data_IF_090242977892
#
_entry.id   IF_090242977892
#
_cell.length_a   1.000
_cell.length_b   1.000
_cell.length_c   1.000
_cell.angle_alpha   90.00
_cell.angle_beta   90.00
_cell.angle_gamma   90.00
#
_symmetry.space_group_name_H-M   'P 1'
#
loop_
_entity.id
_entity.type
_entity.pdbx_description
1 polymer ?
#
# COMPACT_ATOMS: atom_id res chain seq x y z
N UNK A 1 -17.44 68.92 -20.80
CA UNK A 1 -18.57 67.58 -20.42
C UNK A 1 -18.21 65.99 -20.43
N UNK A 2 -17.59 66.18 -21.92
CA UNK A 2 -16.80 64.87 -22.22
C UNK A 2 -16.50 63.89 -21.72
N UNK A 3 -15.36 64.51 -21.23
CA UNK A 3 -14.25 63.93 -20.03
C UNK A 3 -14.14 63.09 -19.26
N UNK A 4 -15.11 63.43 -18.30
CA UNK A 4 -15.79 62.80 -17.01
C UNK A 4 -16.57 61.14 -17.45
N UNK A 5 -18.00 61.51 -18.79
CA UNK A 5 -18.21 60.30 -19.01
C UNK A 5 -17.45 58.87 -19.63
N UNK A 6 -15.91 59.46 -20.40
CA UNK A 6 -15.18 58.46 -20.76
C UNK A 6 -14.37 57.80 -19.82
N UNK A 7 -13.69 58.55 -18.26
CA UNK A 7 -13.33 57.97 -17.36
C UNK A 7 -14.48 57.47 -16.19
N UNK A 8 -15.40 57.54 -15.95
CA UNK A 8 -16.60 56.36 -15.84
C UNK A 8 -16.85 55.01 -16.66
N UNK A 9 -16.87 55.36 -17.98
CA UNK A 9 -16.67 54.01 -19.03
C UNK A 9 -15.63 53.27 -18.93
N UNK A 10 -14.32 53.91 -18.70
CA UNK A 10 -13.01 53.59 -18.20
C UNK A 10 -12.78 52.61 -16.89
N UNK A 11 -13.56 53.24 -15.96
CA UNK A 11 -13.48 52.30 -14.35
C UNK A 11 -14.95 51.42 -14.52
N UNK A 12 -15.64 51.76 -15.59
CA UNK A 12 -16.87 50.66 -14.84
C UNK A 12 -16.01 49.05 -15.80
N UNK A 13 -15.63 49.35 -16.93
CA UNK A 13 -14.83 48.43 -17.83
C UNK A 13 -13.59 47.70 -17.27
N UNK A 14 -12.62 48.31 -16.40
CA UNK A 14 -11.77 47.84 -15.63
C UNK A 14 -12.35 46.98 -14.37
N UNK A 15 -13.51 47.30 -14.06
CA UNK A 15 -14.31 46.75 -12.57
C UNK A 15 -14.67 45.19 -13.27
N UNK A 16 -15.30 45.62 -14.52
CA UNK A 16 -15.86 44.08 -15.13
C UNK A 16 -14.67 43.33 -15.43
N UNK A 17 -13.49 43.57 -16.14
CA UNK A 17 -12.46 42.74 -16.52
C UNK A 17 -11.74 42.41 -15.03
N UNK A 18 -11.93 42.93 -13.94
CA UNK A 18 -11.18 41.91 -12.56
C UNK A 18 -11.97 41.18 -12.29
N UNK A 19 -13.26 41.19 -12.22
CA UNK A 19 -14.56 40.45 -11.64
C UNK A 19 -14.50 38.82 -12.68
N UNK A 20 -14.13 39.49 -14.06
CA UNK A 20 -13.92 37.83 -14.92
C UNK A 20 -12.74 37.37 -14.85
N UNK A 21 -11.32 37.51 -14.01
CA UNK A 21 -10.37 36.92 -14.11
C UNK A 21 -10.41 35.95 -12.49
N UNK A 22 -11.23 36.48 -11.99
CA UNK A 22 -11.02 36.04 -10.41
C UNK A 22 -12.16 34.98 -10.04
N UNK A 23 -12.81 34.59 -11.44
CA UNK A 23 -13.78 33.55 -11.31
C UNK A 23 -13.94 31.99 -11.87
N UNK A 24 -12.78 32.24 -12.90
CA UNK A 24 -11.97 30.89 -13.85
C UNK A 24 -11.09 29.81 -12.89
N UNK A 25 -11.05 30.15 -11.84
CA UNK A 25 -10.30 28.62 -11.04
C UNK A 25 -11.11 27.81 -10.07
N UNK A 26 -12.12 27.43 -10.86
CA UNK A 26 -12.72 26.30 -9.84
C UNK A 26 -11.93 25.21 -10.38
N UNK A 27 -10.87 25.13 -9.64
CA UNK A 27 -9.92 23.91 -9.64
C UNK A 27 -11.05 22.50 -8.92
N UNK A 28 -11.19 22.26 -10.37
CA UNK A 28 -11.95 21.00 -10.24
C UNK A 28 -11.48 19.95 -9.55
N UNK A 29 -12.52 19.56 -8.36
CA UNK A 29 -12.51 18.86 -7.38
C UNK A 29 -11.81 17.50 -7.88
N UNK A 30 -10.50 17.18 -7.58
CA UNK A 30 -9.97 15.98 -8.23
C UNK A 30 -11.05 14.50 -7.76
N UNK A 31 -11.80 14.11 -8.71
CA UNK A 31 -12.67 13.01 -8.26
C UNK A 31 -12.15 11.99 -7.33
N UNK A 32 -13.09 11.16 -6.96
CA UNK A 32 -12.13 10.48 -5.81
C UNK A 32 -10.99 9.71 -6.93
N UNK A 33 -9.51 10.04 -5.74
CA UNK A 33 -8.68 8.74 -6.38
C UNK A 33 -9.14 7.34 -6.50
N UNK A 34 -8.51 6.67 -7.52
CA UNK A 34 -8.38 5.78 -7.49
C UNK A 34 -8.11 4.70 -6.08
N UNK A 35 -8.71 4.12 -5.04
CA UNK A 35 -7.61 3.39 -3.68
C UNK A 35 -7.56 1.93 -3.86
N UNK A 36 -6.58 1.79 -3.52
CA UNK A 36 -5.78 0.37 -3.76
C UNK A 36 -5.55 -0.56 -2.28
N UNK A 37 -6.10 -1.67 -2.26
CA UNK A 37 -5.96 -2.55 -1.41
C UNK A 37 -4.71 -3.58 -1.46
N UNK A 38 -3.46 -3.86 -1.20
CA UNK A 38 -2.97 -5.09 -1.33
C UNK A 38 -3.21 -6.11 -0.36
N UNK A 39 -4.00 -7.07 -0.32
CA UNK A 39 -3.82 -8.29 0.42
C UNK A 39 -3.16 -9.73 0.06
N UNK A 40 -2.75 -10.16 1.25
CA UNK A 40 -1.34 -10.87 1.19
C UNK A 40 -1.42 -11.43 1.55
N UNK A 41 -1.53 -13.08 1.53
CA UNK A 41 -2.15 -14.24 2.49
C UNK A 41 -1.24 -15.20 1.91
N UNK A 42 -0.06 -15.63 3.36
CA UNK A 42 0.92 -16.65 3.36
C UNK A 42 0.25 -18.00 2.61
N UNK A 43 1.23 -18.44 2.12
CA UNK A 43 1.36 -20.00 2.02
C UNK A 43 0.27 -20.25 1.35
N UNK A 44 -0.46 -20.09 0.59
CA UNK A 44 -1.78 -20.57 -0.21
C UNK A 44 -0.98 -20.05 -1.48
N UNK A 45 -0.70 -21.84 -2.35
CA UNK A 45 -0.39 -22.29 -4.16
C UNK A 45 -1.40 -21.93 -4.83
N UNK A 46 -1.26 -21.04 -5.85
CA UNK A 46 -2.56 -21.16 -7.02
C UNK A 46 -2.84 -22.72 -7.24
N UNK A 47 -2.37 -23.98 -7.14
CA UNK A 47 -2.64 -25.11 -7.05
C UNK A 47 -3.45 -25.66 -5.92
N UNK A 48 -3.55 -24.96 -5.14
CA UNK A 48 -4.21 -25.37 -3.91
C UNK A 48 -5.65 -24.99 -4.16
N UNK A 49 -5.80 -23.24 -4.29
CA UNK A 49 -7.29 -22.89 -4.85
C UNK A 49 -7.52 -23.15 -5.70
N UNK A 50 -6.83 -23.78 -6.66
CA UNK A 50 -7.94 -24.19 -7.77
C UNK A 50 -8.79 -25.52 -7.51
N UNK A 51 -8.14 -26.25 -6.02
CA UNK A 51 -8.26 -27.80 -5.97
C UNK A 51 -9.53 -27.83 -4.55
N UNK A 52 -9.00 -27.40 -3.78
CA UNK A 52 -10.53 -26.95 -2.19
C UNK A 52 -11.19 -25.71 -2.83
N UNK A 53 -12.47 -25.99 -2.53
CA UNK A 53 -13.61 -24.72 -2.50
C UNK A 53 -13.06 -23.64 -1.53
N UNK A 54 -13.09 -22.80 -2.09
CA UNK A 54 -12.23 -21.40 -1.33
C UNK A 54 -13.19 -20.33 -1.85
N UNK A 55 -14.71 -20.50 -0.65
CA UNK A 55 -16.13 -19.63 -1.02
C UNK A 55 -15.85 -18.04 -1.01
N UNK A 56 -15.06 -17.42 -0.06
CA UNK A 56 -14.61 -16.48 0.07
C UNK A 56 -13.86 -15.78 -1.46
N UNK A 57 -12.73 -16.70 -1.31
CA UNK A 57 -11.88 -16.25 -2.70
C UNK A 57 -12.44 -16.64 -4.21
N UNK A 58 -13.39 -17.41 -4.02
CA UNK A 58 -14.19 -17.22 -5.46
C UNK A 58 -15.26 -16.64 -5.59
N UNK A 59 -16.12 -15.72 -4.40
CA UNK A 59 -16.53 -15.45 -4.25
C UNK A 59 -16.44 -13.51 -4.99
N UNK A 60 -14.57 -13.23 -4.75
CA UNK A 60 -14.10 -12.15 -4.87
C UNK A 60 -13.66 -12.25 -6.36
N UNK A 61 -12.88 -13.55 -6.79
CA UNK A 61 -12.44 -13.48 -8.30
C UNK A 61 -13.93 -13.28 -8.78
N UNK A 62 -15.10 -13.89 -8.45
CA UNK A 62 -16.57 -14.10 -9.18
C UNK A 62 -16.72 -12.48 -9.99
N UNK A 63 -16.07 -11.39 -9.53
CA UNK A 63 -16.87 -10.04 -9.32
C UNK A 63 -15.66 -9.53 -10.25
N UNK A 64 -14.49 -9.54 -9.99
CA UNK A 64 -13.23 -9.31 -10.68
C UNK A 64 -12.92 -9.89 -11.29
N UNK A 65 -11.69 -11.25 -10.87
CA UNK A 65 -11.10 -11.90 -11.69
C UNK A 65 -9.87 -13.01 -10.97
N UNK A 66 -9.80 -13.60 -11.22
CA UNK A 66 -8.76 -14.92 -11.22
C UNK A 66 -7.53 -14.88 -12.09
N UNK A 67 -6.41 -15.05 -11.71
CA UNK A 67 -5.18 -15.05 -12.63
C UNK A 67 -3.66 -15.67 -11.66
N UNK A 68 -3.13 -16.34 -12.52
CA UNK A 68 -1.76 -17.15 -12.03
C UNK A 68 -0.63 -15.92 -12.67
N UNK A 69 0.30 -15.97 -11.35
CA UNK A 69 1.09 -14.85 -11.51
C UNK A 69 2.51 -15.80 -9.91
N UNK A 70 3.34 -15.43 -10.58
CA UNK A 70 4.85 -15.63 -10.50
C UNK A 70 5.29 -14.76 -9.25
N UNK A 71 5.77 -14.44 -8.33
CA UNK A 71 5.94 -13.97 -7.52
C UNK A 71 7.83 -14.24 -6.80
N UNK A 72 8.80 -14.88 -7.87
CA UNK A 72 10.17 -14.86 -7.68
C UNK A 72 10.73 -15.46 -9.22
N UNK A 73 11.93 -15.21 -9.45
CA UNK A 73 12.56 -15.49 -10.51
C UNK A 73 12.64 -16.75 -10.76
N UNK A 74 13.26 -17.18 -11.80
CA UNK A 74 13.48 -18.96 -12.32
C UNK A 74 14.78 -19.29 -11.92
N UNK A 75 14.89 -21.00 -11.77
CA UNK A 75 15.19 -21.52 -11.08
C UNK A 75 16.43 -21.67 -11.75
N UNK A 76 17.87 -21.19 -11.22
CA UNK A 76 19.03 -21.58 -11.84
C UNK A 76 19.67 -20.40 -12.87
N UNK A 77 18.70 -18.80 -12.47
CA UNK A 77 18.85 -17.96 -13.17
C UNK A 77 19.45 -16.91 -12.23
N UNK A 78 20.05 -16.22 -12.32
CA UNK A 78 19.93 -15.02 -11.46
C UNK A 78 19.35 -14.30 -10.62
N UNK A 79 18.07 -14.48 -10.75
CA UNK A 79 16.68 -14.11 -10.10
C UNK A 79 16.28 -15.12 -9.48
N UNK A 80 17.18 -16.23 -9.21
CA UNK A 80 16.07 -17.37 -8.30
C UNK A 80 15.89 -16.31 -7.17
N UNK A 81 14.40 -17.15 -6.93
CA UNK A 81 13.78 -16.72 -5.16
C UNK A 81 13.69 -17.36 -4.79
N UNK A 82 13.88 -17.87 -3.57
CA UNK A 82 13.70 -19.29 -2.51
C UNK A 82 11.52 -19.14 -2.87
N UNK A 83 11.36 -19.92 -1.90
CA UNK A 83 9.82 -20.02 -2.22
C UNK A 83 9.05 -19.86 -0.79
N UNK A 84 9.87 -18.37 -0.57
CA UNK A 84 9.70 -18.26 1.32
C UNK A 84 8.72 -16.70 1.31
N UNK A 85 7.87 -16.88 1.90
CA UNK A 85 7.00 -15.29 2.51
C UNK A 85 8.07 -14.04 1.95
N UNK A 86 8.87 -13.65 2.66
CA UNK A 86 9.66 -12.55 2.39
C UNK A 86 10.23 -11.91 0.89
N UNK A 87 11.19 -13.14 0.47
CA UNK A 87 11.20 -12.47 -0.69
C UNK A 87 10.46 -12.67 -1.92
N UNK A 88 9.03 -13.50 -1.46
CA UNK A 88 8.04 -13.61 -2.50
C UNK A 88 7.07 -11.28 -2.37
N UNK A 89 7.22 -11.01 -0.95
CA UNK A 89 6.66 -10.25 -1.21
C UNK A 89 7.35 -8.88 -1.69
N UNK A 90 8.74 -9.23 -1.38
CA UNK A 90 9.49 -7.76 -1.77
C UNK A 90 9.57 -8.05 -3.32
N UNK A 91 9.53 -9.32 -4.01
CA UNK A 91 10.08 -9.43 -5.95
C UNK A 91 8.14 -8.59 -5.99
N UNK A 92 7.25 -8.61 -5.51
CA UNK A 92 5.88 -8.14 -5.59
C UNK A 92 5.94 -6.65 -5.28
N UNK A 93 6.50 -6.44 -4.74
CA UNK A 93 6.35 -4.70 -4.19
C UNK A 93 7.70 -4.02 -4.79
N UNK A 94 8.49 -4.45 -5.31
CA UNK A 94 9.67 -3.50 -5.99
C UNK A 94 9.46 -3.81 -7.24
N UNK A 95 8.91 -4.85 -7.59
CA UNK A 95 9.22 -5.35 -9.06
C UNK A 95 10.29 -5.73 -9.67
N UNK A 96 11.34 -6.47 -8.86
CA UNK A 96 12.41 -7.05 -9.22
C UNK A 96 12.42 -8.41 -8.43
N UNK A 97 13.54 -9.35 -8.72
CA UNK A 97 14.06 -10.41 -8.08
C UNK A 97 14.88 -10.26 -6.99
N UNK A 98 15.13 -11.61 -6.21
CA UNK A 98 15.79 -11.15 -5.22
C UNK A 98 17.11 -10.45 -5.51
N UNK A 99 18.21 -11.03 -6.31
CA UNK A 99 19.12 -10.58 -6.93
C UNK A 99 19.28 -9.15 -6.63
N UNK A 100 18.42 -8.45 -7.05
CA UNK A 100 17.90 -7.43 -6.59
C UNK A 100 17.72 -6.94 -5.39
N UNK A 101 16.65 -6.75 -5.21
CA UNK A 101 16.20 -6.67 -3.52
C UNK A 101 16.78 -6.84 -2.34
N UNK A 102 17.83 -8.48 -2.61
CA UNK A 102 18.57 -8.97 -1.69
C UNK A 102 18.07 -9.26 -0.43
N UNK A 103 16.39 -10.33 -0.62
CA UNK A 103 15.94 -10.72 0.45
C UNK A 103 15.68 -12.05 -0.28
N UNK A 104 16.04 -13.35 0.56
CA UNK A 104 16.32 -14.83 0.32
C UNK A 104 15.81 -15.38 1.41
N UNK A 105 15.52 -14.73 2.56
CA UNK A 105 15.20 -15.36 4.11
C UNK A 105 14.06 -14.27 4.88
N UNK A 106 13.51 -14.92 5.76
CA UNK A 106 12.45 -14.12 6.37
C UNK A 106 13.18 -13.19 7.52
N UNK A 107 14.08 -13.86 8.33
CA UNK A 107 14.99 -12.90 9.30
C UNK A 107 16.52 -13.04 9.33
N UNK A 108 16.54 -12.00 9.99
CA UNK A 108 18.40 -11.74 9.45
C UNK A 108 18.59 -11.50 8.28
N UNK A 109 17.66 -10.48 7.85
CA UNK A 109 17.81 -10.19 5.95
C UNK A 109 18.51 -8.39 5.92
N UNK A 110 18.89 -7.99 5.00
CA UNK A 110 19.27 -6.94 4.58
C UNK A 110 18.60 -5.96 3.50
N UNK A 111 17.66 -5.45 3.47
CA UNK A 111 16.66 -5.51 1.92
C UNK A 111 17.53 -4.25 1.20
N UNK A 112 17.81 -4.55 -0.04
CA UNK A 112 18.56 -3.26 -0.68
C UNK A 112 17.60 -2.46 -1.43
N UNK A 113 17.31 -1.17 -0.62
CA UNK A 113 16.60 -0.44 -0.80
C UNK A 113 17.04 0.82 -1.49
N UNK A 114 17.79 0.75 -2.72
CA UNK A 114 18.04 1.13 -3.92
C UNK A 114 17.00 0.65 -5.12
N UNK A 115 16.35 -0.33 -4.19
CA UNK A 115 15.05 -0.92 -5.48
C UNK A 115 14.08 -0.64 -4.86
N UNK A 116 13.30 0.32 -5.00
CA UNK A 116 11.96 1.34 -4.05
C UNK A 116 11.00 0.46 -4.12
N UNK A 117 10.67 -0.23 -3.18
CA UNK A 117 8.77 -0.12 -2.85
C UNK A 117 7.89 0.48 -3.26
N UNK A 118 6.76 -0.39 -3.64
CA UNK A 118 5.81 0.93 -3.91
C UNK A 118 5.11 1.69 -3.21
N UNK A 119 5.31 2.02 -1.88
CA UNK A 119 4.54 2.97 -1.05
C UNK A 119 6.37 3.57 -1.19
N UNK A 120 7.67 3.67 -0.79
CA UNK A 120 8.39 4.53 -1.27
C UNK A 120 7.94 5.58 -2.54
N UNK A 121 7.63 4.95 -3.39
CA UNK A 121 7.50 5.15 -4.65
C UNK A 121 6.13 6.48 -4.63
N UNK A 122 5.40 5.92 -3.76
CA UNK A 122 3.81 6.49 -3.82
C UNK A 122 4.35 8.10 -3.04
N UNK A 123 5.01 7.89 -1.58
CA UNK A 123 4.95 8.97 -0.80
C UNK A 123 6.22 9.86 -1.62
N UNK A 124 7.03 9.63 -2.27
CA UNK A 124 8.02 10.58 -2.81
C UNK A 124 7.10 11.07 -4.50
N UNK A 125 6.21 10.70 -4.99
CA UNK A 125 5.79 11.35 -5.98
C UNK A 125 4.10 11.85 -5.73
N UNK A 126 3.04 11.23 -4.30
CA UNK A 126 2.64 11.72 -4.17
C UNK A 126 2.12 12.21 -2.64
N UNK A 127 2.81 12.68 -1.92
CA UNK A 127 2.90 12.83 -0.65
C UNK A 127 1.54 13.03 0.38
N UNK A 128 1.04 13.72 -0.42
CA UNK A 128 -0.58 13.72 0.33
C UNK A 128 -1.59 12.79 0.65
N UNK A 129 -1.01 11.47 -0.06
CA UNK A 129 -1.78 10.10 -0.40
C UNK A 129 -1.28 9.60 0.97
N UNK A 130 -2.71 9.05 1.82
CA UNK A 130 -2.77 8.26 3.01
C UNK A 130 -2.25 6.57 2.93
N UNK A 131 -1.44 6.46 3.41
CA UNK A 131 -0.66 4.64 3.26
C UNK A 131 -0.83 4.44 4.55
N UNK A 132 -1.59 3.27 4.45
CA UNK A 132 -1.68 2.28 5.66
C UNK A 132 -1.00 0.84 5.63
N UNK A 133 -0.44 0.51 6.37
CA UNK A 133 -0.32 -1.16 7.00
C UNK A 133 -1.08 -1.78 7.71
N UNK A 134 -1.61 -2.96 7.65
CA UNK A 134 -1.95 -4.12 8.72
C UNK A 134 -1.00 -5.10 8.31
N UNK A 135 -0.79 -5.59 9.64
CA UNK A 135 0.41 -6.80 9.48
C UNK A 135 0.63 -7.64 10.61
N UNK A 136 0.69 -8.80 10.24
CA UNK A 136 0.62 -10.00 11.27
C UNK A 136 2.27 -9.30 11.86
N UNK A 137 3.25 -9.20 11.38
CA UNK A 137 4.61 -9.40 11.44
C UNK A 137 5.05 -7.95 11.34
N UNK A 138 5.83 -7.06 12.50
CA UNK A 138 6.14 -5.75 12.70
C UNK A 138 7.08 -5.60 11.96
N UNK A 139 8.29 -6.55 11.41
CA UNK A 139 9.27 -6.70 10.79
C UNK A 139 8.88 -6.17 8.90
N UNK A 140 7.82 -6.55 8.44
CA UNK A 140 7.24 -6.44 7.23
C UNK A 140 7.60 -4.61 6.93
N UNK A 141 6.57 -3.93 7.97
CA UNK A 141 7.06 -2.72 7.64
C UNK A 141 8.33 -1.90 8.25
N UNK A 142 9.05 -2.79 9.43
CA UNK A 142 10.27 -1.73 9.62
C UNK A 142 11.51 -2.25 9.12
N UNK A 143 11.25 -3.61 8.69
CA UNK A 143 12.96 -4.11 7.49
C UNK A 143 12.65 -4.66 6.27
N UNK A 144 11.57 -5.00 6.08
CA UNK A 144 11.24 -5.02 4.78
C UNK A 144 11.05 -3.94 3.84
N UNK A 145 9.80 -3.61 4.47
CA UNK A 145 9.46 -2.05 3.87
C UNK A 145 10.61 -0.36 3.91
N UNK A 146 11.50 -1.27 4.97
CA UNK A 146 12.74 0.05 5.25
C UNK A 146 11.66 1.13 5.84
N UNK A 147 10.77 1.33 6.82
CA UNK A 147 10.10 2.29 6.94
C UNK A 147 10.82 3.44 7.67
N UNK A 148 11.33 3.99 7.87
CA UNK A 148 11.98 5.84 8.68
C UNK A 148 13.59 5.08 8.59
N UNK A 149 14.26 4.39 7.83
CA UNK A 149 15.38 4.04 7.65
C UNK A 149 16.08 5.41 6.28
N UNK A 150 17.22 5.63 6.92
CA UNK A 150 17.37 6.59 5.78
C UNK A 150 18.12 6.11 4.68
N UNK A 151 18.34 4.77 4.57
CA UNK A 151 18.86 4.38 3.47
C UNK A 151 17.30 3.93 2.53
N UNK A 152 16.40 4.08 3.26
CA UNK A 152 15.01 3.31 2.78
C UNK A 152 14.05 4.63 1.88
N UNK A 153 14.82 6.13 2.31
CA UNK A 153 14.60 7.13 1.53
C UNK A 153 13.77 7.79 3.32
N UNK A 154 13.82 7.15 4.10
CA UNK A 154 13.46 8.03 5.17
C UNK A 154 11.60 8.29 5.15
N UNK A 155 10.52 7.89 4.44
CA UNK A 155 9.34 7.59 4.45
C UNK A 155 8.73 6.86 5.96
N UNK A 156 7.21 7.10 6.29
CA UNK A 156 6.43 6.85 6.95
C UNK A 156 5.21 6.04 6.14
N UNK A 157 4.18 5.04 7.09
CA UNK A 157 3.35 5.10 6.71
C UNK A 157 2.22 6.26 7.58
N UNK A 158 1.27 6.74 7.36
CA UNK A 158 0.30 7.48 8.35
C UNK A 158 -0.34 7.03 8.98
N UNK A 159 -0.70 5.26 8.99
CA UNK A 159 -1.33 4.29 10.08
C UNK A 159 -0.73 3.03 9.60
N UNK A 160 -0.79 2.25 11.16
CA UNK A 160 0.01 1.20 10.90
C UNK A 160 -0.53 0.37 12.55
N UNK A 161 -0.95 -0.86 11.79
CA UNK A 161 -1.62 -1.60 12.77
C UNK A 161 -0.63 -3.12 12.38
N UNK A 162 0.47 -3.20 13.51
CA UNK A 162 1.22 -4.56 13.49
C UNK A 162 2.17 -4.65 15.38
N UNK A 163 2.69 -5.48 15.69
CA UNK A 163 3.52 -5.62 16.60
C UNK A 163 2.33 -6.74 17.55
N UNK A 164 1.28 -6.90 17.03
CA UNK A 164 -0.01 -7.80 17.40
C UNK A 164 0.87 -9.25 18.16
N UNK A 165 2.25 -9.59 17.47
CA UNK A 165 2.97 -10.83 17.41
C UNK A 165 3.87 -10.93 19.09
N UNK A 166 4.04 -9.67 19.45
CA UNK A 166 4.62 -8.85 20.13
C UNK A 166 3.87 -8.59 21.58
N UNK A 167 2.30 -8.94 21.34
CA UNK A 167 1.42 -8.91 22.26
C UNK A 167 1.09 -10.28 22.97
N UNK A 168 2.16 -10.85 23.88
CA UNK A 168 1.30 -12.00 24.41
C UNK A 168 0.57 -12.27 25.32
N UNK A 169 -0.06 -11.05 25.89
CA UNK A 169 -0.88 -11.21 27.03
C UNK A 169 -1.93 -11.22 26.15
N UNK A 170 -2.55 -10.36 24.99
CA UNK A 170 -3.85 -10.96 24.41
C UNK A 170 -3.85 -11.85 23.13
N UNK A 171 -2.27 -12.52 22.72
CA UNK A 171 -2.24 -13.65 21.72
C UNK A 171 -1.15 -14.40 22.78
N UNK A 172 -1.53 -15.14 23.59
CA UNK A 172 -0.74 -16.26 24.18
C UNK A 172 -0.34 -17.44 22.97
N UNK A 173 1.17 -17.74 23.13
CA UNK A 173 1.53 -18.37 22.53
C UNK A 173 0.80 -19.79 22.54
N UNK A 174 0.00 -21.01 21.22
CA UNK A 174 -0.79 -21.88 21.71
C UNK A 174 0.45 -23.03 20.58
N UNK A 175 -0.35 -24.29 20.57
CA UNK A 175 0.61 -25.51 19.63
C UNK A 175 -0.10 -24.88 18.23
N UNK A 176 0.99 -25.32 17.68
CA UNK A 176 0.48 -25.41 16.12
C UNK A 176 0.58 -23.66 15.88
N UNK A 177 0.91 -23.05 16.18
CA UNK A 177 0.91 -21.55 16.15
C UNK A 177 -0.13 -20.83 16.17
N UNK A 178 -1.51 -21.51 16.70
CA UNK A 178 -2.65 -21.29 16.59
C UNK A 178 -3.13 -19.61 16.80
N UNK A 179 -2.43 -19.32 17.45
CA UNK A 179 -2.30 -17.63 17.94
C UNK A 179 -2.35 -16.99 16.65
N UNK A 180 -1.67 -17.07 15.60
CA UNK A 180 -1.54 -16.75 14.58
C UNK A 180 -2.45 -16.22 14.29
N UNK A 181 -3.57 -17.17 13.67
CA UNK A 181 -5.18 -16.90 13.24
C UNK A 181 -5.78 -15.59 14.07
N UNK A 182 -5.39 -15.93 15.46
CA UNK A 182 -6.27 -14.94 16.21
C UNK A 182 -5.93 -13.35 15.79
N UNK A 183 -4.22 -13.08 15.82
CA UNK A 183 -3.37 -12.25 15.16
C UNK A 183 -4.06 -11.47 13.57
N UNK A 184 -4.24 -12.58 12.79
CA UNK A 184 -4.96 -12.25 11.17
C UNK A 184 -6.05 -12.14 11.53
N UNK A 185 -6.98 -12.37 12.47
CA UNK A 185 -8.86 -11.97 12.74
C UNK A 185 -8.40 -10.55 13.30
N UNK A 186 -7.87 -10.49 13.83
CA UNK A 186 -7.33 -8.99 14.73
C UNK A 186 -6.67 -8.20 13.42
N UNK A 187 -5.84 -8.21 12.71
CA UNK A 187 -5.78 -7.67 11.54
C UNK A 187 -6.43 -7.22 10.40
N UNK A 188 -7.06 -8.22 10.57
CA UNK A 188 -8.38 -7.95 9.09
C UNK A 188 -9.73 -7.18 9.99
N UNK A 189 -10.04 -7.65 10.57
CA UNK A 189 -10.98 -6.78 11.53
C UNK A 189 -10.61 -5.18 11.37
N UNK A 190 -9.34 -4.44 12.22
CA UNK A 190 -8.83 -3.59 11.84
C UNK A 190 -8.34 -3.02 10.63
N UNK A 191 -8.28 -3.63 9.91
CA UNK A 191 -8.43 -3.13 8.46
C UNK A 191 -9.43 -3.10 8.11
N UNK A 192 -10.59 -3.85 7.92
CA UNK A 192 -11.32 -3.58 7.32
C UNK A 192 -12.33 -2.28 7.97
N UNK A 193 -12.31 -2.09 9.64
CA UNK A 193 -12.39 -1.09 10.54
C UNK A 193 -11.48 0.16 9.92
N UNK A 194 -10.78 0.39 9.16
CA UNK A 194 -10.00 1.55 9.85
C UNK A 194 -9.90 1.82 7.87
N UNK A 195 -9.89 1.04 6.66
CA UNK A 195 -10.26 1.14 5.62
C UNK A 195 -11.81 2.20 5.61
N UNK A 196 -12.24 1.64 6.68
CA UNK A 196 -14.15 2.27 6.38
C UNK A 196 -14.28 3.45 6.83
N UNK A 197 -13.20 3.50 7.86
CA UNK A 197 -13.45 5.03 8.84
C UNK A 197 -12.22 6.06 7.86
N UNK A 198 -11.20 5.65 7.75
CA UNK A 198 -10.10 6.79 7.45
C UNK A 198 -10.19 6.91 5.43
N UNK A 199 -10.62 5.25 4.87
CA UNK A 199 -10.14 5.58 3.34
C UNK A 199 -8.77 5.95 3.14
N UNK A 200 -7.57 5.39 3.27
CA UNK A 200 -6.24 5.21 2.78
C UNK A 200 -6.16 5.06 1.58
N UNK A 201 -5.33 5.68 0.42
CA UNK A 201 -5.40 5.58 -1.12
C UNK A 201 -4.61 4.25 -0.82
N UNK A 202 -3.46 3.83 -0.25
CA UNK A 202 -2.80 3.00 -0.32
C UNK A 202 -2.62 2.09 0.69
N UNK A 203 -3.09 0.42 0.69
CA UNK A 203 -2.76 -0.34 2.24
C UNK A 203 -2.44 -1.36 1.86
N UNK A 204 -1.86 -2.01 2.74
CA UNK A 204 -0.90 -3.34 2.73
C UNK A 204 -1.57 -4.27 3.95
N UNK A 205 -2.13 -5.00 3.40
CA UNK A 205 -2.49 -6.31 4.42
C UNK A 205 -2.04 -7.41 4.30
N UNK A 206 -1.51 -8.14 5.35
CA UNK A 206 -0.57 -9.77 5.26
C UNK A 206 -1.47 -10.14 6.69
N UNK A 207 -1.57 -11.17 6.37
CA UNK A 207 -1.91 -12.35 7.03
C UNK A 207 -1.12 -13.48 6.96
N UNK A 208 -1.07 -14.92 7.97
CA UNK A 208 -0.28 -15.98 8.15
C UNK A 208 -0.69 -17.28 8.07
#
# INVERSE_FOLDING_TARGET
MESMLNRRLLTVALAWLTLTVLNNTVQAQPGPGSKAVFVIVDGIPADLVERVPTPTIDAIAAVGGYGRATVGGPIGEPGETPTISAPGYMSLITGTWANKHNVYKNYGISPDYRYWNLFRLVRSEKPELQLAIFSTWTDNRKILLGEGLAEGGNWRFDMAVDGLEKDEVRFPRRPLDAHIADIDNAVSREAARLIASEGPDLSWVYLQ
#
